data_IF_138814875485
#
_entry.id   IF_138814875485
#
_cell.length_a   1.000
_cell.length_b   1.000
_cell.length_c   1.000
_cell.angle_alpha   90.00
_cell.angle_beta   90.00
_cell.angle_gamma   90.00
#
_symmetry.space_group_name_H-M   'P 1'
#
loop_
_entity.id
_entity.type
_entity.pdbx_description
1 polymer ?
#
# COMPACT_ATOMS: atom_id res chain seq x y z
N UNK A 1 -9.88 -15.28 5.59
CA UNK A 1 -11.32 -13.93 4.44
C UNK A 1 -10.66 -12.33 5.17
N UNK A 2 -10.16 -11.80 4.55
CA UNK A 2 -9.94 -10.37 4.63
C UNK A 2 -11.32 -9.58 4.99
N UNK A 3 -11.48 -9.32 5.97
CA UNK A 3 -13.28 -8.16 6.15
C UNK A 3 -12.50 -6.48 5.57
N UNK A 4 -12.97 -5.98 4.34
CA UNK A 4 -12.64 -4.70 4.26
C UNK A 4 -14.44 -3.84 4.97
N UNK A 5 -13.98 -2.77 5.98
CA UNK A 5 -14.95 -2.42 6.62
C UNK A 5 -14.54 -0.65 5.73
N UNK A 6 -15.75 -0.21 5.23
CA UNK A 6 -15.63 0.78 4.14
C UNK A 6 -16.15 2.14 5.41
N UNK A 7 -15.53 2.77 5.71
CA UNK A 7 -16.35 4.16 6.16
C UNK A 7 -16.08 5.20 5.56
N UNK A 8 -16.95 6.23 5.31
CA UNK A 8 -17.38 7.57 4.61
C UNK A 8 -16.38 8.20 4.39
N UNK A 9 -15.04 8.07 5.37
CA UNK A 9 -13.92 8.62 5.30
C UNK A 9 -12.88 7.89 4.76
N UNK A 10 -11.91 9.01 3.52
CA UNK A 10 -11.03 8.81 3.16
C UNK A 10 -10.24 8.87 3.68
N UNK A 11 -8.97 8.51 3.92
CA UNK A 11 -7.98 8.29 5.03
C UNK A 11 -6.72 8.78 4.16
N UNK A 12 -6.22 9.57 5.31
CA UNK A 12 -4.82 10.39 4.80
C UNK A 12 -3.53 9.74 5.02
N UNK A 13 -3.62 8.29 6.00
CA UNK A 13 -2.48 7.50 5.51
C UNK A 13 -3.13 6.15 5.59
N UNK A 14 -2.43 5.03 5.08
CA UNK A 14 -2.69 4.11 4.95
C UNK A 14 -1.40 3.33 5.04
N UNK A 15 -1.52 2.49 6.18
CA UNK A 15 -0.50 1.47 6.38
C UNK A 15 -0.86 -0.48 5.67
N UNK A 16 0.07 -0.47 5.23
CA UNK A 16 -0.34 -2.14 4.78
C UNK A 16 1.17 -3.46 5.22
N UNK A 17 0.77 -3.55 6.50
CA UNK A 17 1.46 -4.95 6.52
C UNK A 17 1.41 -6.13 7.03
N UNK A 18 0.62 -6.81 5.41
CA UNK A 18 0.29 -8.36 5.61
C UNK A 18 1.29 -9.21 5.63
N UNK A 19 1.11 -10.81 6.49
CA UNK A 19 1.91 -11.71 6.78
C UNK A 19 2.82 -12.00 5.50
N UNK A 20 3.74 -12.22 6.03
CA UNK A 20 4.82 -12.75 4.89
C UNK A 20 4.47 -13.51 4.15
N UNK A 21 4.74 -13.93 2.84
CA UNK A 21 4.29 -14.27 1.37
C UNK A 21 2.90 -13.83 0.98
N UNK A 22 2.42 -12.82 1.01
CA UNK A 22 1.12 -12.32 1.04
C UNK A 22 1.20 -12.01 -0.76
N UNK A 23 0.11 -12.51 -1.25
CA UNK A 23 0.21 -12.99 -2.59
C UNK A 23 -0.80 -12.01 -3.53
N UNK A 24 -1.64 -11.52 -2.78
CA UNK A 24 -2.79 -10.64 -3.29
C UNK A 24 -2.72 -9.40 -3.32
N UNK A 25 -1.53 -8.87 -3.11
CA UNK A 25 -1.25 -7.29 -3.54
C UNK A 25 -2.02 -6.83 -4.78
N UNK A 26 -1.98 -7.10 -5.58
CA UNK A 26 -2.80 -6.84 -6.52
C UNK A 26 -4.17 -6.45 -6.25
N UNK A 27 -4.79 -7.44 -5.93
CA UNK A 27 -6.09 -7.53 -5.37
C UNK A 27 -5.90 -6.25 -4.53
N UNK A 28 -5.37 -6.05 -3.15
CA UNK A 28 -5.84 -5.26 -2.40
C UNK A 28 -5.76 -3.94 -3.36
N UNK A 29 -4.15 -3.90 -3.94
CA UNK A 29 -4.06 -1.95 -4.44
C UNK A 29 -5.80 -1.88 -5.17
N UNK A 30 -6.03 -2.90 -6.05
CA UNK A 30 -7.22 -2.69 -6.84
C UNK A 30 -8.46 -2.63 -6.03
N UNK A 31 -8.95 -2.98 -5.11
CA UNK A 31 -9.36 -2.99 -4.29
C UNK A 31 -9.39 -1.25 -3.73
N UNK A 32 -8.37 -0.78 -2.98
CA UNK A 32 -7.93 0.70 -2.95
C UNK A 32 -8.33 1.68 -3.78
N UNK A 33 -7.83 1.96 -5.19
CA UNK A 33 -8.48 2.37 -5.94
C UNK A 33 -9.94 2.05 -6.12
N UNK A 34 -10.69 0.83 -6.33
CA UNK A 34 -12.16 0.92 -6.54
C UNK A 34 -12.99 1.76 -5.64
N UNK A 35 -12.26 1.41 -4.66
CA UNK A 35 -13.08 2.07 -2.93
C UNK A 35 -12.65 3.18 -2.66
N UNK A 36 -11.78 4.37 -3.62
CA UNK A 36 -11.28 5.43 -3.36
C UNK A 36 -10.73 5.43 -1.68
N UNK A 37 -10.30 4.49 -1.00
CA UNK A 37 -9.94 4.63 0.38
C UNK A 37 -8.98 5.56 0.94
N UNK A 38 -8.01 6.12 -0.55
CA UNK A 38 -7.23 7.21 -0.56
C UNK A 38 -7.67 8.42 -1.12
N UNK A 39 -7.03 9.69 -0.19
CA UNK A 39 -7.06 11.04 -0.72
C UNK A 39 -5.93 10.90 -1.92
N UNK A 40 -6.14 12.05 -2.48
CA UNK A 40 -5.35 12.58 -3.42
C UNK A 40 -4.05 13.43 -2.57
N UNK A 41 -2.92 12.77 -2.85
CA UNK A 41 -1.71 13.61 -1.40
C UNK A 41 -1.99 12.79 -0.34
N UNK A 42 -2.52 11.58 -0.41
CA UNK A 42 -2.37 11.02 1.21
C UNK A 42 -1.08 9.97 1.08
N UNK A 43 -0.06 9.59 2.09
CA UNK A 43 0.63 8.55 2.31
C UNK A 43 0.53 7.40 2.36
N UNK A 44 1.13 6.51 1.32
CA UNK A 44 0.49 5.00 1.68
C UNK A 44 2.15 4.39 2.11
N UNK A 45 2.37 3.50 2.98
CA UNK A 45 3.33 2.99 3.54
C UNK A 45 3.05 1.37 3.62
N UNK A 46 4.01 0.89 3.06
CA UNK A 46 4.31 -0.54 2.69
C UNK A 46 5.26 -1.57 3.61
N UNK A 47 5.26 -2.61 3.98
CA UNK A 47 6.18 -3.30 4.82
C UNK A 47 5.91 -4.59 4.01
N UNK A 48 7.32 -5.32 3.47
CA UNK A 48 7.51 -5.94 2.80
C UNK A 48 8.86 -7.24 3.03
N UNK A 49 8.94 -8.13 2.57
CA UNK A 49 10.42 -8.75 2.81
C UNK A 49 11.24 -8.16 2.04
N UNK A 50 12.14 -8.40 1.63
CA UNK A 50 13.15 -8.13 1.16
C UNK A 50 13.54 -9.09 0.44
N UNK A 51 13.21 -10.18 -0.11
CA UNK A 51 12.88 -11.68 -0.40
C UNK A 51 11.69 -11.40 -1.37
N UNK A 52 10.98 -10.38 -1.45
CA UNK A 52 9.63 -10.45 -1.93
C UNK A 52 10.13 -9.12 -2.93
N UNK A 53 10.10 -9.39 -4.47
CA UNK A 53 10.36 -8.29 -5.38
C UNK A 53 8.19 -8.01 -5.76
N UNK A 54 8.07 -6.82 -5.02
CA UNK A 54 7.04 -6.26 -5.12
C UNK A 54 7.23 -4.77 -5.71
N UNK A 55 6.21 -4.34 -6.83
CA UNK A 55 6.42 -2.96 -7.37
C UNK A 55 5.22 -2.50 -7.78
N UNK A 56 4.74 -1.75 -6.36
CA UNK A 56 3.85 -1.07 -5.97
C UNK A 56 3.31 0.17 -6.94
N UNK A 57 4.23 0.64 -7.36
CA UNK A 57 4.51 1.80 -8.16
C UNK A 57 3.19 1.68 -9.47
N UNK A 58 2.37 2.87 -9.19
CA UNK A 58 1.72 3.07 -10.49
C UNK A 58 1.48 4.32 -10.40
N UNK A 59 0.28 4.66 -11.66
CA UNK A 59 -0.15 6.17 -11.99
C UNK A 59 -0.57 6.98 -11.22
N UNK A 60 -1.43 6.29 -9.43
CA UNK A 60 -2.07 6.45 -8.96
C UNK A 60 -1.22 6.37 -7.34
N UNK A 61 -0.24 5.94 -7.63
CA UNK A 61 0.92 5.58 -6.19
C UNK A 61 1.96 5.76 -6.66
N UNK A 62 2.78 7.10 -6.52
CA UNK A 62 3.86 7.71 -6.53
C UNK A 62 4.95 7.08 -5.81
N UNK A 63 5.68 6.22 -5.87
CA UNK A 63 7.18 6.40 -5.07
C UNK A 63 7.58 7.26 -4.38
N UNK A 64 8.38 7.53 -3.30
CA UNK A 64 8.42 8.40 -2.88
C UNK A 64 9.77 8.43 -2.29
N UNK A 65 10.03 6.90 -1.08
CA UNK A 65 10.97 6.84 -0.74
C UNK A 65 11.07 5.08 0.01
N UNK A 66 11.90 4.52 -0.45
CA UNK A 66 11.89 3.50 0.38
C UNK A 66 13.60 3.13 1.12
N UNK A 67 13.18 2.45 2.51
CA UNK A 67 14.53 1.63 3.32
C UNK A 67 14.12 0.60 3.58
N UNK A 68 15.56 -0.09 4.32
CA UNK A 68 15.50 -1.39 3.84
C UNK A 68 16.25 -1.54 5.93
N UNK A 69 15.43 -2.32 6.19
CA UNK A 69 15.75 -2.30 7.98
C UNK A 69 16.51 -4.28 7.83
N UNK A 70 17.26 -4.91 8.15
CA UNK A 70 17.40 -6.13 7.98
C UNK A 70 16.87 -6.95 6.69
N UNK A 71 15.90 -7.86 7.40
CA UNK A 71 14.63 -7.95 6.49
C UNK A 71 13.73 -7.83 5.72
N UNK A 72 13.03 -6.82 6.41
CA UNK A 72 12.04 -5.54 6.21
C UNK A 72 12.31 -4.74 4.82
N UNK A 73 11.40 -4.18 4.16
CA UNK A 73 11.43 -2.94 3.30
C UNK A 73 10.36 -2.01 4.00
N UNK A 74 10.60 -0.78 4.22
CA UNK A 74 9.08 0.05 4.19
C UNK A 74 9.38 0.64 3.22
N UNK A 75 8.00 0.78 2.33
CA UNK A 75 8.06 1.55 1.00
C UNK A 75 6.87 2.51 1.20
N UNK A 76 7.50 4.03 0.72
CA UNK A 76 6.31 4.95 1.14
C UNK A 76 6.08 5.43 -0.28
N UNK A 77 4.91 5.62 -0.82
CA UNK A 77 4.24 6.66 -1.97
C UNK A 77 2.58 7.57 -1.18
N UNK A 78 2.87 8.41 -2.35
CA UNK A 78 2.20 9.33 -2.47
C UNK A 78 0.75 9.00 -3.58
N UNK A 79 -0.55 9.16 -3.41
CA UNK A 79 -1.55 9.20 -3.62
C UNK A 79 -1.34 10.08 -4.88
N UNK A 80 -2.14 10.05 -6.05
CA UNK A 80 -1.92 10.74 -7.08
C UNK A 80 -3.23 11.23 -7.66
N UNK A 81 -4.22 10.23 -7.03
CA UNK A 81 -5.62 10.32 -8.26
C UNK A 81 -5.66 9.47 -9.23
#
# INVERSE_FOLDING_TARGET
MIKLIIFDSNYDVLFADPPYGYKEWDRLLAKIEKFQIMKVGSLAIFETSKHENHNFGSSNLIMKTQRKYGDSIISMYMSNG
#
